data_IF_886604246934
#
_entry.id   IF_886604246934
#
_cell.length_a   1.000
_cell.length_b   1.000
_cell.length_c   1.000
_cell.angle_alpha   90.00
_cell.angle_beta   90.00
_cell.angle_gamma   90.00
#
_symmetry.space_group_name_H-M   'P 1'
#
loop_
_entity.id
_entity.type
_entity.pdbx_description
1 polymer ?
#
# COMPACT_ATOMS: atom_id res chain seq x y z
N UNK A 1 -5.31 6.99 -6.67
CA UNK A 1 -3.83 7.17 -7.28
C UNK A 1 -3.47 8.81 -7.30
N UNK A 2 -4.52 9.38 -7.20
CA UNK A 2 -3.95 10.81 -7.41
C UNK A 2 -3.66 11.62 -5.63
N UNK A 3 -4.30 11.06 -5.14
CA UNK A 3 -4.19 11.73 -3.44
C UNK A 3 -2.65 10.63 -3.22
N UNK A 4 -2.39 9.32 -3.88
CA UNK A 4 -1.09 8.66 -3.10
C UNK A 4 -0.16 9.66 -4.18
N UNK A 5 -0.05 10.33 -4.87
CA UNK A 5 1.10 10.94 -6.03
C UNK A 5 0.72 12.05 -5.37
N UNK A 6 -0.22 12.85 -4.58
CA UNK A 6 0.08 14.20 -4.06
C UNK A 6 0.92 14.14 -2.98
N UNK A 7 0.47 13.26 -2.01
CA UNK A 7 1.42 12.41 -1.14
C UNK A 7 2.83 12.30 -1.60
N UNK A 8 2.85 11.85 -2.06
CA UNK A 8 4.92 11.60 -3.02
C UNK A 8 5.20 12.62 -3.65
N UNK A 9 4.40 14.19 -4.25
CA UNK A 9 5.15 14.85 -4.56
C UNK A 9 5.43 16.20 -3.56
N UNK A 10 5.12 16.45 -2.12
CA UNK A 10 5.34 17.34 -1.63
C UNK A 10 6.81 17.89 -1.29
N UNK A 11 7.35 19.15 -1.32
CA UNK A 11 8.10 19.47 -0.60
C UNK A 11 8.55 19.18 0.75
N UNK A 12 9.44 18.34 0.77
CA UNK A 12 9.76 18.20 2.33
C UNK A 12 9.24 16.52 2.35
N UNK A 13 8.99 15.73 1.51
CA UNK A 13 8.79 14.36 1.72
C UNK A 13 10.12 13.40 1.94
N UNK A 14 10.97 13.15 2.74
CA UNK A 14 12.18 12.24 3.23
C UNK A 14 11.40 11.02 2.51
N UNK A 15 12.80 10.22 2.24
CA UNK A 15 12.54 9.23 1.18
C UNK A 15 12.02 7.90 2.25
N UNK A 16 12.10 8.13 3.96
CA UNK A 16 11.61 7.77 4.78
C UNK A 16 10.34 7.63 5.03
N UNK A 17 9.53 8.90 4.51
CA UNK A 17 8.33 9.65 4.97
C UNK A 17 7.37 8.77 3.22
N UNK A 18 7.82 8.80 2.51
CA UNK A 18 7.46 7.81 1.24
C UNK A 18 7.26 6.50 1.58
N UNK A 19 8.19 5.87 1.92
CA UNK A 19 7.39 4.24 2.61
C UNK A 19 6.46 3.86 3.38
N UNK A 20 5.74 4.71 4.35
CA UNK A 20 5.00 4.55 4.60
C UNK A 20 3.34 4.66 3.73
N UNK A 21 3.37 5.75 2.99
CA UNK A 21 2.28 5.65 2.02
C UNK A 21 2.16 4.41 1.00
N UNK A 22 2.99 3.98 0.81
CA UNK A 22 3.50 3.52 -0.23
C UNK A 22 3.32 1.71 0.30
N UNK A 23 3.46 1.40 1.37
CA UNK A 23 3.23 0.53 2.30
C UNK A 23 1.66 0.10 2.58
N UNK A 24 1.14 1.66 3.36
CA UNK A 24 -0.43 1.46 3.64
C UNK A 24 -1.25 1.15 2.27
N UNK A 25 -0.65 2.20 1.05
CA UNK A 25 -1.63 1.75 -0.51
C UNK A 25 -1.07 -0.34 -0.30
N UNK A 26 -0.47 -0.52 -0.66
CA UNK A 26 -0.35 -1.49 -1.00
C UNK A 26 -0.74 -2.68 0.05
N UNK A 27 -1.10 -2.47 1.01
CA UNK A 27 -1.99 -3.20 2.06
C UNK A 27 -3.42 -2.56 1.68
N UNK A 28 -3.94 -1.65 1.47
CA UNK A 28 -5.24 -1.27 0.91
C UNK A 28 -5.63 -1.74 -0.49
N UNK A 29 -4.36 -2.50 -0.93
CA UNK A 29 -5.11 -2.90 -2.27
C UNK A 29 -5.42 -4.52 -2.02
N UNK A 30 -4.67 -5.04 -1.35
CA UNK A 30 -4.90 -6.46 -0.33
C UNK A 30 -6.58 -6.23 0.49
N UNK A 31 -7.07 -5.24 0.71
CA UNK A 31 -8.24 -5.36 1.61
C UNK A 31 -9.37 -4.68 0.57
N UNK A 32 -8.91 -4.13 -0.66
CA UNK A 32 -9.81 -4.08 -1.95
C UNK A 32 -10.00 -5.32 -2.41
N UNK A 33 -9.02 -6.48 -2.39
CA UNK A 33 -9.03 -7.45 -3.26
C UNK A 33 -9.58 -8.68 -2.26
N UNK A 34 -9.55 -8.26 -1.16
CA UNK A 34 -10.65 -9.15 -0.23
C UNK A 34 -12.08 -8.76 -0.39
N UNK A 35 -12.56 -7.42 -0.07
CA UNK A 35 -14.25 -7.15 -0.31
C UNK A 35 -14.50 -7.57 -1.73
N UNK A 36 -13.54 -7.10 -3.07
CA UNK A 36 -14.19 -7.74 -3.84
C UNK A 36 -13.98 -9.70 -3.91
N UNK A 37 -13.53 -10.12 -3.51
CA UNK A 37 -13.71 -11.77 -3.21
C UNK A 37 -14.96 -11.80 -2.62
N UNK A 38 -15.64 -11.25 -1.17
CA UNK A 38 -16.84 -11.85 -1.02
C UNK A 38 -17.90 -10.64 -1.64
N UNK A 39 -17.53 -9.85 -2.64
CA UNK A 39 -18.53 -9.50 -3.70
C UNK A 39 -18.71 -7.86 -2.99
N UNK A 40 -18.26 -7.57 -2.62
CA UNK A 40 -18.29 -6.29 -1.99
C UNK A 40 -17.64 -5.29 -2.77
N UNK A 41 -18.21 -4.28 -2.81
CA UNK A 41 -17.78 -2.91 -3.40
C UNK A 41 -17.70 -1.79 -3.08
N UNK A 42 -17.69 -1.24 -1.59
CA UNK A 42 -18.10 -0.52 -1.02
C UNK A 42 -16.69 0.29 -0.89
N UNK A 43 -15.87 -0.27 -1.74
CA UNK A 43 -14.09 0.66 -2.07
C UNK A 43 -14.30 1.49 -3.19
N UNK A 44 -15.38 1.03 -4.02
CA UNK A 44 -15.57 1.54 -5.28
C UNK A 44 -16.91 2.02 -5.42
N UNK A 45 -16.86 3.52 -5.02
CA UNK A 45 -18.40 3.64 -4.56
C UNK A 45 -19.20 3.78 -6.07
N UNK A 46 -18.63 4.32 -7.60
CA UNK A 46 -19.17 4.33 -8.67
C UNK A 46 -19.82 3.06 -8.83
N UNK A 47 -18.54 1.87 -8.98
CA UNK A 47 -18.94 0.61 -9.38
C UNK A 47 -20.04 -0.02 -8.09
N UNK A 48 -20.00 0.46 -6.89
CA UNK A 48 -21.04 0.19 -5.92
C UNK A 48 -22.47 0.62 -6.41
N UNK A 49 -22.09 2.22 -6.65
CA UNK A 49 -23.83 2.52 -7.25
C UNK A 49 -23.99 1.98 -8.70
N UNK A 50 -23.36 1.75 -9.36
CA UNK A 50 -23.60 1.03 -10.82
C UNK A 50 -24.07 -0.52 -10.64
N UNK A 51 -24.22 -0.81 -9.92
CA UNK A 51 -24.25 -2.24 -8.73
C UNK A 51 -26.04 -2.72 -8.19
N UNK A 52 -25.78 -1.00 -7.61
CA UNK A 52 -27.64 -1.05 -6.70
C UNK A 52 -28.65 -1.86 -7.17
N UNK A 53 -28.80 -3.07 -9.03
CA UNK A 53 -29.82 -3.18 -9.29
C UNK A 53 -29.58 -4.86 -9.42
N UNK A 54 -28.26 -5.44 -8.66
CA UNK A 54 -27.45 -6.65 -9.66
C UNK A 54 -25.62 -7.07 -8.68
N UNK A 55 -25.79 -8.20 -9.51
CA UNK A 55 -24.94 -8.69 -8.64
C UNK A 55 -23.56 -8.40 -9.12
N UNK A 56 -21.95 -8.24 -8.53
CA UNK A 56 -20.83 -8.13 -9.39
C UNK A 56 -21.05 -9.66 -10.39
N UNK A 57 -20.77 -9.78 -11.43
CA UNK A 57 -20.67 -10.60 -12.24
C UNK A 57 -19.17 -11.37 -12.21
N UNK A 58 -18.94 -13.16 -12.13
CA UNK A 58 -17.85 -13.24 -11.87
C UNK A 58 -16.59 -13.22 -13.13
N UNK A 59 -16.84 -12.54 -14.04
CA UNK A 59 -15.99 -12.53 -15.01
C UNK A 59 -15.33 -10.87 -14.57
N UNK A 60 -16.35 -9.99 -14.29
CA UNK A 60 -16.14 -8.47 -14.07
C UNK A 60 -15.21 -8.74 -12.73
N UNK A 61 -15.09 -9.91 -11.40
CA UNK A 61 -15.12 -9.70 -10.38
C UNK A 61 -13.15 -10.22 -10.74
N UNK A 62 -13.37 -11.37 -11.62
CA UNK A 62 -11.88 -11.84 -11.90
C UNK A 62 -10.75 -10.87 -12.55
N UNK A 63 -11.59 -9.69 -13.09
CA UNK A 63 -11.03 -8.83 -13.65
C UNK A 63 -10.25 -7.76 -12.52
N UNK A 64 -10.93 -7.31 -11.71
CA UNK A 64 -10.82 -6.28 -10.90
C UNK A 64 -9.83 -7.07 -9.81
N UNK A 65 -9.83 -8.18 -9.50
CA UNK A 65 -8.82 -9.02 -9.15
C UNK A 65 -7.61 -8.89 -9.25
N UNK A 66 -7.35 -8.86 -10.50
CA UNK A 66 -5.78 -8.98 -11.74
C UNK A 66 -5.59 -7.61 -11.68
N UNK A 67 -6.01 -6.67 -12.01
CA UNK A 67 -5.60 -5.48 -11.87
C UNK A 67 -5.33 -4.87 -10.31
N UNK A 68 -5.87 -5.38 -9.76
CA UNK A 68 -5.41 -5.11 -8.36
C UNK A 68 -4.22 -5.48 -7.96
N UNK A 69 -4.16 -6.97 -8.12
CA UNK A 69 -2.58 -8.00 -8.36
C UNK A 69 -1.40 -7.10 -9.01
N UNK A 70 -1.79 -6.89 -10.34
CA UNK A 70 -0.93 -6.64 -11.40
C UNK A 70 -0.68 -4.81 -10.85
N UNK A 71 -0.97 -4.22 -9.99
CA UNK A 71 -0.66 -3.00 -10.10
C UNK A 71 -0.41 -3.11 -8.45
N UNK A 72 -0.43 -4.27 -7.64
CA UNK A 72 0.24 -4.26 -6.36
C UNK A 72 2.13 -4.58 -6.82
N UNK A 73 2.01 -5.62 -7.89
CA UNK A 73 3.17 -6.11 -8.02
C UNK A 73 4.07 -5.38 -9.36
N UNK A 74 3.09 -4.27 -9.38
CA UNK A 74 4.09 -3.36 -10.02
C UNK A 74 4.65 -2.00 -8.92
N UNK A 75 3.71 -2.01 -7.88
CA UNK A 75 4.05 -1.47 -6.62
C UNK A 75 5.33 -1.79 -6.54
N UNK A 76 5.85 -3.12 -5.93
CA UNK A 76 6.42 -4.02 -5.23
C UNK A 76 7.79 -3.84 -6.35
N UNK A 77 7.52 -3.94 -7.87
CA UNK A 77 8.80 -3.62 -8.61
C UNK A 77 9.19 -2.18 -8.46
N UNK A 78 8.60 -1.53 -8.67
CA UNK A 78 9.12 -0.13 -8.38
C UNK A 78 9.55 0.46 -7.33
N UNK A 79 9.12 0.06 -6.05
CA UNK A 79 9.34 0.31 -4.89
C UNK A 79 10.20 -0.96 -3.96
N UNK A 80 11.22 -1.80 -4.17
CA UNK A 80 11.51 -2.90 -3.35
C UNK A 80 11.48 -2.22 -1.86
N UNK A 81 11.33 -3.35 -1.04
CA UNK A 81 11.91 -3.30 0.15
C UNK A 81 12.94 -3.04 0.15
N UNK A 82 13.52 -2.08 0.50
CA UNK A 82 15.03 -1.67 0.80
C UNK A 82 15.49 -1.82 2.14
N UNK A 83 14.62 -2.76 3.04
CA UNK A 83 14.33 -3.27 4.23
C UNK A 83 15.39 -3.99 4.77
N UNK A 84 16.70 -4.49 4.08
CA UNK A 84 18.07 -4.91 4.15
C UNK A 84 18.79 -4.14 5.07
N UNK A 85 18.76 -2.97 4.65
CA UNK A 85 19.93 -1.83 4.94
C UNK A 85 19.18 -0.39 5.88
N UNK A 86 18.66 -0.43 6.92
CA UNK A 86 19.34 0.20 7.83
C UNK A 86 18.48 0.00 9.07
N UNK A 87 19.33 -0.51 10.40
CA UNK A 87 18.91 -0.29 12.00
C UNK A 87 18.61 0.76 12.07
N UNK A 88 19.42 1.91 11.63
CA UNK A 88 18.98 3.66 11.62
C UNK A 88 17.74 3.79 11.29
N UNK A 89 16.59 2.87 10.73
CA UNK A 89 15.86 3.83 9.70
C UNK A 89 14.36 2.91 10.49
N UNK A 90 15.07 2.07 11.45
CA UNK A 90 13.74 1.47 12.20
C UNK A 90 14.00 2.05 13.75
N UNK A 91 14.43 2.91 14.01
CA UNK A 91 14.88 3.71 15.26
C UNK A 91 13.96 4.61 14.43
N UNK A 92 14.57 5.25 13.62
CA UNK A 92 13.70 6.70 13.04
C UNK A 92 12.47 6.82 12.78
N UNK A 93 11.85 5.55 12.78
CA UNK A 93 10.41 5.14 12.46
C UNK A 93 9.43 4.99 13.68
N UNK A 94 10.20 4.09 14.33
CA UNK A 94 9.96 3.60 16.06
C UNK A 94 10.97 3.38 17.18
N UNK A 95 11.79 4.07 17.88
CA UNK A 95 12.60 3.79 18.45
C UNK A 95 12.93 3.11 19.59
N UNK A 96 11.26 2.46 20.00
CA UNK A 96 11.15 1.08 20.75
C UNK A 96 11.11 -0.06 19.98
N UNK A 97 11.17 -0.08 18.82
CA UNK A 97 11.40 -1.19 18.02
C UNK A 97 12.88 -1.77 17.66
N UNK A 98 14.10 -1.19 18.33
CA UNK A 98 15.03 -1.67 18.39
C UNK A 98 16.03 -1.89 19.60
N UNK A 99 16.94 -2.38 19.46
CA UNK A 99 17.43 -2.82 20.88
C UNK A 99 18.93 -1.93 21.00
N UNK A 100 19.12 -2.15 21.80
CA UNK A 100 20.28 -0.63 22.64
C UNK A 100 21.53 -1.47 21.26
N UNK A 101 21.57 -2.64 20.99
CA UNK A 101 22.86 -2.73 20.26
C UNK A 101 22.52 -2.31 18.49
N UNK A 102 21.29 -2.54 18.39
CA UNK A 102 21.22 -1.99 17.11
C UNK A 102 21.53 -0.37 16.11
N UNK A 103 21.69 0.30 17.81
CA UNK A 103 22.67 1.71 17.69
C UNK A 103 24.29 1.33 17.57
N UNK A 104 24.58 1.67 16.27
CA UNK A 104 25.89 1.34 16.06
C UNK A 104 26.56 2.99 17.06
N UNK A 105 27.32 2.42 17.74
CA UNK A 105 28.26 3.19 19.02
C UNK A 105 28.68 4.58 17.95
N UNK A 106 28.50 6.04 18.39
CA UNK A 106 28.83 6.74 17.73
C UNK A 106 30.18 7.21 18.62
N UNK A 107 31.55 6.49 17.28
CA UNK A 107 33.25 7.03 18.05
C UNK A 107 33.11 8.32 17.44
#
# INVERSE_FOLDING_TARGET
>A
LNALDLKLQGQNINILMRHDPIQTFMAKLNLWKCLIEQGNTASFSYLDSALTQGNLGSELKKQIITHLTDLKTEFIRYFPDTDEKHEVWRFIRNPFLCEVTDILDEV
#
